data_IF_189671570383
#
_entry.id   IF_189671570383
#
_cell.length_a   1.000
_cell.length_b   1.000
_cell.length_c   1.000
_cell.angle_alpha   90.00
_cell.angle_beta   90.00
_cell.angle_gamma   90.00
#
_symmetry.space_group_name_H-M   'P 1'
#
loop_
_entity.id
_entity.type
_entity.pdbx_description
1 polymer ?
#
# COMPACT_ATOMS: atom_id res chain seq x y z
N UNK A 1 11.00 -23.15 18.00
CA UNK A 1 11.59 -22.45 16.48
C UNK A 1 10.80 -22.23 15.47
N UNK A 2 10.10 -23.29 14.92
CA UNK A 2 9.20 -23.44 14.16
C UNK A 2 8.23 -22.14 13.50
N UNK A 3 8.02 -21.58 14.67
CA UNK A 3 6.25 -20.41 15.24
C UNK A 3 6.74 -18.83 14.65
N UNK A 4 8.46 -19.11 14.87
CA UNK A 4 8.99 -17.61 14.45
C UNK A 4 9.21 -17.60 12.82
N UNK A 5 9.95 -18.72 12.41
CA UNK A 5 10.39 -18.97 10.87
C UNK A 5 8.65 -18.94 9.76
N UNK A 6 7.82 -19.10 10.57
CA UNK A 6 6.19 -19.36 9.67
C UNK A 6 5.76 -17.87 9.70
N UNK A 7 6.54 -17.16 10.71
CA UNK A 7 5.54 -15.47 10.89
C UNK A 7 6.99 -14.51 9.77
N UNK A 8 7.82 -14.86 9.46
CA UNK A 8 8.96 -14.25 8.43
C UNK A 8 8.55 -15.12 7.45
N UNK A 9 8.41 -15.82 6.89
CA UNK A 9 8.47 -17.31 5.67
C UNK A 9 7.27 -16.36 4.64
N UNK A 10 7.66 -15.79 3.63
CA UNK A 10 6.72 -15.34 2.88
C UNK A 10 5.44 -15.95 2.44
N UNK A 11 4.63 -15.53 3.08
CA UNK A 11 3.20 -16.18 2.66
C UNK A 11 3.17 -17.14 1.52
N UNK A 12 3.14 -18.29 1.08
CA UNK A 12 3.76 -18.71 0.08
C UNK A 12 2.29 -19.09 -1.30
N UNK A 13 1.36 -17.90 -0.92
CA UNK A 13 0.25 -17.89 -1.70
C UNK A 13 0.11 -16.48 -1.65
N UNK A 14 0.71 -15.63 -1.78
CA UNK A 14 0.85 -14.41 -2.06
C UNK A 14 0.57 -13.78 -3.10
N UNK A 15 1.10 -14.27 -4.09
CA UNK A 15 1.53 -14.44 -5.75
C UNK A 15 0.34 -13.27 -6.62
N UNK A 16 -0.71 -13.39 -6.43
CA UNK A 16 -1.76 -12.41 -7.14
C UNK A 16 -1.07 -11.42 -6.53
N UNK A 17 -1.72 -11.02 -4.96
CA UNK A 17 -1.16 -9.47 -4.58
C UNK A 17 0.30 -8.91 -5.06
N UNK A 18 1.40 -9.78 -5.07
CA UNK A 18 2.55 -9.75 -5.76
C UNK A 18 2.32 -9.25 -7.09
N UNK A 19 1.65 -9.93 -7.81
CA UNK A 19 1.09 -9.47 -9.05
C UNK A 19 0.57 -7.75 -9.24
N UNK A 20 -0.47 -7.68 -8.34
CA UNK A 20 -1.41 -6.92 -8.54
C UNK A 20 -0.23 -5.57 -7.89
N UNK A 21 1.06 -5.59 -6.65
CA UNK A 21 1.55 -4.43 -6.47
C UNK A 21 2.87 -4.28 -7.37
N UNK A 22 3.43 -4.98 -8.35
CA UNK A 22 3.71 -5.05 -9.60
C UNK A 22 3.46 -3.64 -9.98
N UNK A 23 1.97 -4.30 -10.88
CA UNK A 23 1.28 -3.42 -11.55
C UNK A 23 0.47 -2.12 -11.16
N UNK A 24 0.27 -1.82 -9.77
CA UNK A 24 0.41 -0.60 -8.97
C UNK A 24 1.34 0.25 -9.20
N UNK A 25 2.61 -0.23 -9.35
CA UNK A 25 3.93 0.45 -9.14
C UNK A 25 4.44 0.63 -10.68
N UNK A 26 3.60 0.12 -11.43
CA UNK A 26 3.73 0.39 -13.24
C UNK A 26 2.37 1.60 -12.99
N UNK A 27 1.41 1.54 -12.88
CA UNK A 27 -0.17 2.32 -13.10
C UNK A 27 0.31 3.80 -11.81
N UNK A 28 1.58 3.36 -10.86
CA UNK A 28 1.24 5.21 -9.92
C UNK A 28 2.69 5.88 -10.94
N UNK A 29 3.53 4.91 -12.25
CA UNK A 29 4.83 5.78 -12.28
C UNK A 29 5.79 5.38 -10.98
N UNK A 30 5.50 4.45 -10.21
CA UNK A 30 6.47 4.67 -9.11
C UNK A 30 7.62 3.54 -8.97
N UNK A 31 8.69 3.56 -8.13
CA UNK A 31 10.05 2.58 -8.65
C UNK A 31 9.30 1.73 -7.27
N UNK A 32 9.41 0.49 -7.32
CA UNK A 32 9.26 -0.57 -6.65
C UNK A 32 10.40 -0.85 -5.81
N UNK A 33 10.60 -1.36 -4.22
CA UNK A 33 11.46 -2.05 -3.29
C UNK A 33 10.49 -2.96 -2.78
N UNK A 34 11.28 -4.22 -3.06
CA UNK A 34 10.67 -5.43 -1.68
C UNK A 34 11.78 -5.33 -0.35
N UNK A 35 10.88 -4.69 0.53
CA UNK A 35 11.99 -4.85 1.81
C UNK A 35 11.95 -6.58 2.05
N UNK A 36 11.53 -7.46 1.98
CA UNK A 36 11.43 -8.53 2.68
C UNK A 36 10.25 -9.58 1.79
N UNK A 37 9.89 -10.76 2.06
CA UNK A 37 8.79 -11.22 1.76
C UNK A 37 7.43 -11.00 1.76
N UNK A 38 7.21 -10.30 2.61
CA UNK A 38 5.65 -9.57 2.98
C UNK A 38 5.75 -8.21 2.53
N UNK A 39 6.62 -7.58 2.56
CA UNK A 39 6.76 -5.81 2.66
C UNK A 39 7.34 -5.48 1.65
N UNK A 40 6.62 -4.34 0.76
CA UNK A 40 7.00 -3.43 -0.53
C UNK A 40 6.78 -2.38 -0.23
N UNK A 41 7.57 -1.21 -0.92
CA UNK A 41 7.40 0.41 -0.88
C UNK A 41 7.64 0.33 -2.30
N UNK A 42 6.71 1.62 -2.43
CA UNK A 42 6.23 2.10 -3.65
C UNK A 42 6.98 4.16 -3.83
N UNK A 43 7.78 4.57 -3.96
CA UNK A 43 8.53 5.83 -3.96
C UNK A 43 7.82 5.95 -5.21
N UNK A 44 7.05 7.40 -5.40
CA UNK A 44 6.70 8.25 -6.32
C UNK A 44 6.55 9.96 -6.22
N UNK A 45 5.94 10.36 -7.21
CA UNK A 45 6.22 12.01 -7.21
C UNK A 45 4.81 12.34 -7.42
N UNK A 46 4.30 12.78 -6.73
CA UNK A 46 2.67 13.25 -6.69
C UNK A 46 2.28 14.76 -6.42
N UNK A 47 0.98 14.81 -7.02
CA UNK A 47 0.43 16.51 -7.37
C UNK A 47 1.46 17.24 -8.01
N UNK A 48 0.88 18.15 -8.14
CA UNK A 48 1.41 20.02 -8.80
C UNK A 48 2.22 20.70 -8.44
N UNK A 49 2.84 19.70 -6.79
CA UNK A 49 4.17 20.31 -6.05
C UNK A 49 4.95 19.43 -5.94
N UNK A 50 5.00 18.28 -6.80
CA UNK A 50 6.27 17.30 -7.11
C UNK A 50 6.11 16.54 -5.50
N UNK A 51 5.32 16.50 -4.51
CA UNK A 51 5.39 15.96 -3.50
C UNK A 51 6.35 14.74 -3.62
N UNK A 52 6.84 13.97 -2.80
CA UNK A 52 7.61 12.97 -2.44
C UNK A 52 6.39 11.85 -1.87
N UNK A 53 5.65 10.82 -2.39
CA UNK A 53 4.83 10.37 -1.40
C UNK A 53 5.95 8.54 -1.68
N UNK A 54 5.25 8.03 -0.61
CA UNK A 54 5.48 6.86 -0.31
C UNK A 54 4.70 6.09 -0.07
N UNK A 55 4.31 4.88 -0.36
CA UNK A 55 3.12 3.65 0.02
C UNK A 55 4.05 2.72 -0.52
N UNK A 56 3.79 1.82 1.50
CA UNK A 56 4.09 1.40 2.41
C UNK A 56 3.05 0.02 1.96
N UNK A 57 3.48 -1.22 1.92
CA UNK A 57 2.38 -2.43 1.63
C UNK A 57 2.76 -3.47 2.07
N UNK A 58 1.86 -4.39 3.30
CA UNK A 58 2.44 -5.59 3.95
C UNK A 58 1.06 -6.49 3.06
N UNK A 59 1.74 -7.40 3.12
CA UNK A 59 1.06 -8.97 2.86
C UNK A 59 0.84 -9.59 4.03
N UNK A 60 -0.39 -9.03 4.39
CA UNK A 60 -1.10 -9.73 5.82
C UNK A 60 -1.18 -11.33 5.75
N UNK A 61 -2.07 -11.36 4.41
CA UNK A 61 -2.68 -12.98 4.38
C UNK A 61 -2.48 -12.88 2.46
N UNK A 62 -3.67 -13.77 2.13
CA UNK A 62 -4.01 -14.09 0.89
C UNK A 62 -4.30 -13.06 0.32
N UNK A 63 -5.62 -12.59 1.06
CA UNK A 63 -6.54 -11.95 0.59
C UNK A 63 -6.26 -10.21 1.30
N UNK A 64 -5.68 -10.16 2.25
CA UNK A 64 -5.39 -9.11 3.19
C UNK A 64 -4.08 -8.20 2.98
N UNK A 65 -4.06 -6.93 2.30
CA UNK A 65 -3.13 -6.28 2.11
C UNK A 65 -3.15 -4.68 3.54
N UNK A 66 -2.50 -4.87 3.94
CA UNK A 66 -1.68 -3.56 4.61
C UNK A 66 -1.28 -2.17 3.69
N UNK A 67 -2.27 -0.89 4.06
CA UNK A 67 -1.43 -0.01 2.82
C UNK A 67 -0.95 1.47 4.14
N UNK A 68 -0.17 1.93 3.88
CA UNK A 68 0.63 2.95 4.66
C UNK A 68 1.32 4.17 3.76
N UNK A 69 0.12 4.85 3.28
CA UNK A 69 0.74 6.43 2.58
C UNK A 69 1.25 6.75 3.01
N UNK A 70 2.35 7.68 3.24
CA UNK A 70 2.78 9.30 4.00
C UNK A 70 4.20 9.92 3.00
N UNK A 71 3.73 10.98 3.30
CA UNK A 71 4.95 12.40 2.58
C UNK A 71 4.93 13.24 3.26
N UNK A 72 6.04 14.25 2.82
CA UNK A 72 6.16 15.52 3.39
C UNK A 72 5.92 16.59 2.97
N UNK A 73 4.24 16.47 2.65
CA UNK A 73 3.27 17.71 2.29
C UNK A 73 3.56 18.24 3.91
N UNK A 74 2.76 20.06 3.73
CA UNK A 74 3.07 20.96 5.22
C UNK A 74 1.65 20.56 5.72
N UNK A 75 1.54 20.85 7.13
CA UNK A 75 0.49 20.26 8.11
C UNK A 75 -0.64 21.12 7.69
N UNK A 76 -1.52 21.91 6.90
CA UNK A 76 -1.87 22.86 6.69
C UNK A 76 -3.15 22.58 6.31
N UNK A 77 -3.01 21.98 4.88
CA UNK A 77 -3.89 21.69 3.36
C UNK A 77 -4.71 20.52 3.75
N UNK A 78 -4.12 19.32 4.68
CA UNK A 78 -5.21 18.17 4.25
C UNK A 78 -4.62 17.23 3.63
N UNK A 79 -3.08 17.53 3.19
CA UNK A 79 -2.33 16.30 2.21
C UNK A 79 -3.00 15.70 0.88
N UNK A 80 -3.34 16.61 0.05
CA UNK A 80 -4.01 16.35 -1.09
C UNK A 80 -3.28 15.28 -2.17
N UNK A 81 -2.16 15.17 -2.08
CA UNK A 81 -1.42 14.41 -2.74
C UNK A 81 -1.20 12.76 -2.40
N UNK A 82 -1.03 12.86 -1.14
CA UNK A 82 -1.12 11.09 -0.02
C UNK A 82 -2.80 11.02 -0.17
N UNK A 83 -3.89 11.74 -0.33
CA UNK A 83 -5.45 11.43 -0.35
C UNK A 83 -5.38 10.79 -1.23
N UNK A 84 -4.79 11.62 -2.76
CA UNK A 84 -5.04 11.16 -4.11
C UNK A 84 -4.27 9.98 -4.51
N UNK A 85 -3.04 9.78 -3.86
CA UNK A 85 -2.68 8.54 -4.18
C UNK A 85 -3.27 7.44 -3.71
N UNK A 86 -3.29 7.67 -2.42
CA UNK A 86 -3.95 6.36 -1.80
C UNK A 86 -5.33 6.24 -2.37
N UNK A 87 -6.22 6.85 -2.63
CA UNK A 87 -8.01 6.72 -3.58
C UNK A 87 -7.46 5.59 -4.67
N UNK A 88 -6.72 6.17 -5.23
CA UNK A 88 -5.69 5.60 -6.30
C UNK A 88 -5.41 3.84 -5.98
N UNK A 89 -4.94 3.98 -5.01
CA UNK A 89 -4.22 2.30 -4.65
C UNK A 89 -5.28 2.00 -4.40
N UNK A 90 -6.52 2.24 -3.66
CA UNK A 90 -7.21 1.37 -2.97
C UNK A 90 -8.48 1.19 -4.15
N UNK A 91 -8.62 1.82 -5.68
CA UNK A 91 -9.06 1.62 -6.89
C UNK A 91 -8.50 0.80 -7.38
N UNK A 92 -6.92 0.77 -7.64
CA UNK A 92 -6.21 -0.17 -8.65
C UNK A 92 -6.63 -1.74 -8.03
N UNK A 93 -6.41 -1.53 -6.63
CA UNK A 93 -6.04 -2.82 -5.91
C UNK A 93 -7.74 -3.88 -5.65
N UNK A 94 -8.82 -3.04 -5.47
CA UNK A 94 -9.77 -3.41 -5.22
C UNK A 94 -10.55 -4.04 -7.14
N UNK A 95 -9.64 -3.46 -7.41
CA UNK A 95 -10.13 -4.23 -9.51
C UNK A 95 -8.85 -4.93 -9.94
N UNK A 96 -7.91 -5.42 -9.26
CA UNK A 96 -7.09 -6.17 -9.78
C UNK A 96 -7.16 -7.22 -9.07
N UNK A 97 -7.01 -7.26 -7.81
CA UNK A 97 -7.72 -8.36 -6.64
C UNK A 97 -9.07 -8.31 -6.44
N UNK A 98 -9.95 -9.03 -6.74
CA UNK A 98 -11.31 -8.97 -6.64
C UNK A 98 -11.71 -9.85 -4.57
N UNK A 99 -12.55 -9.11 -4.27
CA UNK A 99 -12.46 -9.39 -2.36
C UNK A 99 -11.34 -9.25 -1.99
N UNK A 100 -9.77 -8.66 -2.00
CA UNK A 100 -9.39 -8.27 -1.14
C UNK A 100 -9.58 -7.35 -0.21
N UNK A 101 -8.88 -8.07 0.95
CA UNK A 101 -9.26 -6.71 2.01
C UNK A 101 -8.28 -5.70 2.20
N UNK A 102 -8.37 -4.88 2.03
CA UNK A 102 -7.20 -3.42 2.17
C UNK A 102 -7.40 -2.95 3.24
N UNK A 103 -6.25 -2.85 4.48
CA UNK A 103 -6.40 -2.60 5.43
C UNK A 103 -5.40 -1.16 5.54
N UNK A 104 -5.84 0.11 5.71
CA UNK A 104 -4.84 1.73 5.10
C UNK A 104 -4.47 2.41 6.62
N UNK A 105 -3.64 3.24 6.03
CA UNK A 105 -3.87 4.52 7.09
C UNK A 105 -2.41 5.65 6.37
N UNK A 106 -3.29 6.64 6.59
CA UNK A 106 -2.35 7.79 6.36
C UNK A 106 -1.52 8.23 7.15
N UNK A 107 -0.54 8.65 7.56
CA UNK A 107 0.53 9.09 8.32
C UNK A 107 0.18 10.66 8.95
N UNK A 108 -0.82 11.47 8.18
CA UNK A 108 -1.72 12.16 8.14
C UNK A 108 -2.67 12.46 9.00
N UNK A 109 -3.48 11.14 8.84
CA UNK A 109 -5.43 11.24 8.99
C UNK A 109 -5.60 10.16 10.39
N UNK A 110 -4.42 10.06 10.84
CA UNK A 110 -4.34 9.33 12.84
C UNK A 110 -4.95 7.73 12.20
N UNK A 111 -5.15 7.33 13.26
CA UNK A 111 -5.69 5.41 13.10
C UNK A 111 -6.28 5.11 11.97
N UNK A 112 -5.90 3.81 11.57
CA UNK A 112 -6.40 3.32 10.53
C UNK A 112 -7.88 3.27 10.20
N UNK A 113 -8.42 4.22 9.28
CA UNK A 113 -9.94 4.19 9.14
C UNK A 113 -10.71 2.74 8.03
N UNK A 114 -10.85 1.94 8.71
CA UNK A 114 -11.35 1.06 7.57
C UNK A 114 -12.23 1.20 6.58
N UNK A 115 -11.79 0.92 5.63
CA UNK A 115 -12.79 0.46 4.32
C UNK A 115 -13.95 -0.63 4.87
N UNK A 116 -15.07 -0.19 4.86
CA UNK A 116 -16.14 -1.06 5.35
C UNK A 116 -16.02 -2.55 4.36
N UNK A 117 -16.27 -3.43 4.58
CA UNK A 117 -16.49 -4.61 3.84
C UNK A 117 -18.34 -4.52 3.59
N UNK A 118 -17.61 -4.20 1.66
CA UNK A 118 -19.10 -4.07 1.27
C UNK A 118 -19.81 -5.58 1.54
#
# INVERSE_FOLDING_TARGET
MARLEALLAPAADGEPLRDAIGGLAAELGGAILWLDGRNASIALVAGSRAVAVQVLLELRSRSELGVLVSSREGMGGGAPASISVLEHVLSFLQTAVPGVVVRYRSDRDGPIRQAAAA
#
